data_IF_164056239076
#
_entry.id   IF_164056239076
#
_cell.length_a   1.000
_cell.length_b   1.000
_cell.length_c   1.000
_cell.angle_alpha   90.00
_cell.angle_beta   90.00
_cell.angle_gamma   90.00
#
_symmetry.space_group_name_H-M   'P 1'
#
loop_
_entity.id
_entity.type
_entity.pdbx_description
1 polymer ?
#
# COMPACT_ATOMS: atom_id res chain seq x y z
N UNK A 1 -0.95 -19.18 -0.73
CA UNK A 1 0.28 -17.62 -0.60
C UNK A 1 -0.72 -17.05 -1.99
N UNK A 2 -0.93 -15.83 -1.73
CA UNK A 2 -0.91 -15.10 -3.11
C UNK A 2 0.21 -14.39 -3.29
N UNK A 3 0.47 -14.57 -5.20
CA UNK A 3 1.65 -13.70 -5.43
C UNK A 3 1.26 -13.13 -6.58
N UNK A 4 1.58 -11.62 -6.86
CA UNK A 4 1.62 -10.56 -8.09
C UNK A 4 2.79 -10.62 -8.98
N UNK A 5 2.82 -10.96 -9.85
CA UNK A 5 3.52 -11.00 -11.19
C UNK A 5 3.39 -9.63 -12.03
N UNK A 6 3.51 -8.92 -11.96
CA UNK A 6 3.17 -7.77 -12.68
C UNK A 6 3.53 -7.55 -14.16
N UNK A 7 4.36 -8.28 -14.22
CA UNK A 7 5.19 -8.26 -16.05
C UNK A 7 5.20 -9.57 -16.66
N UNK A 8 4.39 -10.52 -16.20
CA UNK A 8 3.71 -11.59 -16.49
C UNK A 8 3.20 -11.67 -17.53
N UNK A 9 3.11 -12.41 -18.85
CA UNK A 9 2.47 -12.68 -20.13
C UNK A 9 1.22 -13.44 -20.37
N UNK A 10 0.49 -13.20 -20.58
CA UNK A 10 -0.40 -13.92 -21.15
C UNK A 10 -0.59 -15.01 -21.74
N UNK A 11 -0.83 -16.12 -21.60
CA UNK A 11 -0.33 -17.54 -22.13
C UNK A 11 -1.13 -17.47 -24.23
N UNK A 12 -2.31 -17.04 -24.01
CA UNK A 12 -2.72 -17.29 -25.00
C UNK A 12 -3.25 -15.70 -26.52
N UNK A 13 -2.68 -14.54 -25.60
CA UNK A 13 -2.37 -13.36 -26.23
C UNK A 13 -1.41 -13.17 -26.56
N UNK A 14 -0.49 -13.31 -26.13
CA UNK A 14 0.78 -13.07 -26.04
C UNK A 14 1.05 -11.59 -25.07
N UNK A 15 0.14 -10.82 -24.55
CA UNK A 15 -0.31 -9.50 -24.12
C UNK A 15 0.49 -9.70 -22.86
N UNK A 16 1.68 -8.54 -22.56
CA UNK A 16 2.35 -8.14 -21.08
C UNK A 16 0.99 -7.87 -19.89
N UNK A 17 0.17 -8.17 -19.52
CA UNK A 17 -0.93 -7.72 -18.54
C UNK A 17 -0.07 -7.27 -17.29
N UNK A 18 0.43 -8.61 -17.20
CA UNK A 18 0.50 -9.27 -15.60
C UNK A 18 -0.63 -10.15 -15.05
N UNK A 19 -0.06 -10.65 -13.90
CA UNK A 19 -0.75 -11.74 -13.13
C UNK A 19 -0.73 -11.78 -11.76
N UNK A 20 -1.59 -12.56 -11.42
CA UNK A 20 -2.26 -12.95 -9.48
C UNK A 20 -1.76 -14.39 -9.72
N UNK A 21 -1.03 -15.34 -8.75
CA UNK A 21 -0.25 -16.69 -8.89
C UNK A 21 -1.04 -16.66 -7.09
N UNK A 22 -2.16 -18.25 -6.94
CA UNK A 22 -2.03 -18.97 -5.78
C UNK A 22 -1.60 -19.64 -5.83
N UNK A 23 -0.53 -19.97 -5.50
CA UNK A 23 0.32 -20.84 -4.60
C UNK A 23 -0.09 -22.01 -3.31
N UNK A 24 -0.10 -23.07 -3.53
CA UNK A 24 -0.58 -24.19 -2.51
C UNK A 24 0.84 -23.88 -1.40
N UNK A 25 0.78 -24.40 0.15
CA UNK A 25 1.75 -24.28 1.24
C UNK A 25 2.27 -25.63 0.68
N UNK A 26 2.99 -26.02 -0.32
CA UNK A 26 3.44 -27.27 -0.92
C UNK A 26 4.80 -27.30 -0.59
N UNK A 27 5.95 -28.37 -1.11
CA UNK A 27 7.17 -28.12 -1.24
C UNK A 27 7.72 -27.92 -2.69
N UNK A 28 6.32 -28.71 -3.73
CA UNK A 28 6.14 -28.42 -4.55
C UNK A 28 6.75 -26.85 -5.43
N UNK A 29 7.29 -26.14 -6.20
CA UNK A 29 7.83 -25.16 -6.93
C UNK A 29 7.06 -24.98 -8.10
N UNK A 30 6.08 -26.11 -8.77
CA UNK A 30 5.50 -25.69 -9.74
C UNK A 30 3.56 -25.92 -9.46
N UNK A 31 3.39 -25.85 -8.40
CA UNK A 31 1.71 -26.09 -8.12
C UNK A 31 1.29 -24.69 -7.98
N UNK A 32 1.87 -23.29 -8.24
CA UNK A 32 1.40 -22.34 -8.30
C UNK A 32 0.08 -22.30 -9.02
N UNK A 33 -0.72 -21.69 -9.51
CA UNK A 33 -2.09 -21.43 -10.64
C UNK A 33 -2.25 -19.99 -10.66
N UNK A 34 -2.15 -19.83 -11.68
CA UNK A 34 -2.54 -18.31 -12.48
C UNK A 34 -4.09 -18.17 -11.90
N UNK A 35 -4.27 -17.01 -11.33
CA UNK A 35 -5.37 -16.90 -10.92
C UNK A 35 -6.50 -15.95 -12.24
N UNK A 36 -7.85 -16.45 -12.70
CA UNK A 36 -8.74 -16.42 -13.63
C UNK A 36 -9.31 -15.13 -13.15
N UNK A 37 -8.38 -14.16 -13.82
CA UNK A 37 -9.40 -12.66 -13.97
C UNK A 37 -9.24 -12.38 -15.60
N UNK A 38 -10.97 -12.25 -15.48
CA UNK A 38 -11.52 -12.31 -17.09
C UNK A 38 -10.94 -10.67 -17.50
N UNK A 39 -10.23 -10.26 -18.37
CA UNK A 39 -9.58 -9.42 -19.19
C UNK A 39 -10.24 -9.05 -20.63
N UNK A 40 -10.93 -8.21 -20.71
CA UNK A 40 -12.02 -8.01 -22.07
C UNK A 40 -10.47 -7.21 -22.68
N UNK A 41 -9.64 -7.68 -23.94
CA UNK A 41 -9.51 -6.98 -24.73
C UNK A 41 -10.08 -6.07 -25.68
N UNK A 42 -10.61 -5.01 -25.41
CA UNK A 42 -10.89 -3.71 -26.04
C UNK A 42 -10.15 -2.78 -26.65
N UNK A 43 -9.35 -2.96 -27.57
CA UNK A 43 -8.15 -2.08 -27.75
C UNK A 43 -8.82 -0.80 -27.96
N UNK A 44 -9.80 -0.31 -28.51
CA UNK A 44 -10.68 0.91 -28.91
C UNK A 44 -11.12 1.64 -27.51
N UNK A 45 -11.24 0.67 -26.47
CA UNK A 45 -12.06 1.30 -25.14
C UNK A 45 -10.85 1.05 -23.99
N UNK A 46 -10.31 0.42 -23.64
CA UNK A 46 -8.56 -0.04 -23.02
C UNK A 46 -7.33 -0.36 -23.23
N UNK A 47 -6.19 0.02 -22.84
CA UNK A 47 -5.08 -0.67 -23.27
C UNK A 47 -5.03 -1.57 -21.72
N UNK A 48 -4.67 -2.90 -22.24
CA UNK A 48 -4.46 -3.88 -20.92
C UNK A 48 -3.02 -4.19 -20.98
N UNK A 49 -2.37 -4.14 -21.95
CA UNK A 49 -0.74 -4.29 -22.30
C UNK A 49 -0.12 -3.23 -20.85
N UNK A 50 0.82 -3.79 -20.75
CA UNK A 50 1.85 -3.31 -19.54
C UNK A 50 0.90 -2.56 -18.39
N UNK A 51 -0.37 -3.17 -18.19
CA UNK A 51 -1.20 -2.25 -16.98
C UNK A 51 -0.47 -2.75 -15.69
N UNK A 52 0.52 -3.49 -15.39
CA UNK A 52 0.87 -4.10 -14.20
C UNK A 52 0.08 -4.56 -12.98
N UNK A 53 -0.99 -5.95 -13.54
CA UNK A 53 -1.89 -6.81 -12.49
C UNK A 53 -0.74 -7.13 -11.86
N UNK A 54 -0.95 -7.35 -10.68
CA UNK A 54 -1.03 -7.87 -9.64
C UNK A 54 0.34 -7.06 -8.77
N UNK A 55 0.55 -5.11 -8.65
CA UNK A 55 1.46 -4.68 -8.39
C UNK A 55 0.98 -4.50 -6.84
N UNK A 56 0.01 -4.64 -6.23
CA UNK A 56 -0.46 -4.43 -5.60
C UNK A 56 -1.94 -6.16 -5.42
N UNK A 57 -1.13 -6.61 -4.25
CA UNK A 57 -2.09 -7.90 -3.88
C UNK A 57 -2.64 -7.68 -2.32
N UNK A 58 -3.49 -8.00 -2.11
CA UNK A 58 -3.89 -7.95 -0.89
C UNK A 58 -5.31 -8.72 -0.46
N UNK A 59 -5.04 -9.54 0.85
CA UNK A 59 -6.13 -10.45 1.23
C UNK A 59 -6.81 -9.84 3.08
N UNK A 60 -7.81 -9.67 2.66
CA UNK A 60 -8.68 -9.46 3.41
C UNK A 60 -8.74 -10.47 4.75
N UNK A 61 -7.82 -9.93 6.16
CA UNK A 61 -7.37 -11.34 6.83
C UNK A 61 -8.72 -11.88 7.55
N UNK A 62 -9.73 -12.22 7.39
CA UNK A 62 -11.19 -13.23 7.87
C UNK A 62 -11.41 -13.70 7.54
N UNK A 63 -12.33 -15.22 7.98
CA UNK A 63 -12.44 -16.20 7.15
C UNK A 63 -13.93 -15.72 6.53
N UNK A 64 -14.32 -16.27 5.28
CA UNK A 64 -14.69 -16.29 3.92
C UNK A 64 -14.37 -14.78 3.83
N UNK A 65 -13.32 -14.38 4.04
CA UNK A 65 -12.75 -12.85 3.23
C UNK A 65 -12.40 -12.62 1.65
N UNK A 66 -11.91 -11.60 1.20
CA UNK A 66 -11.62 -11.29 -0.26
C UNK A 66 -10.36 -11.26 -0.14
N UNK A 67 -9.99 -11.03 -1.60
CA UNK A 67 -8.71 -11.15 -2.16
C UNK A 67 -8.76 -9.84 -3.35
N UNK A 68 -7.92 -8.94 -3.40
CA UNK A 68 -7.80 -8.00 -4.12
C UNK A 68 -6.65 -7.80 -4.69
N UNK A 69 -6.75 -7.34 -6.08
CA UNK A 69 -5.50 -7.47 -7.25
C UNK A 69 -5.76 -6.43 -7.99
N UNK A 70 -4.68 -5.46 -8.17
CA UNK A 70 -4.76 -4.02 -8.82
C UNK A 70 -3.65 -4.74 -10.19
N UNK A 71 -3.80 -3.05 -10.93
CA UNK A 71 -3.36 -2.84 -12.10
C UNK A 71 -3.20 -1.38 -12.21
N UNK A 72 -2.54 -0.62 -11.67
CA UNK A 72 -2.48 0.82 -11.50
C UNK A 72 -1.61 1.55 -12.82
N UNK A 73 -1.78 0.83 -13.85
CA UNK A 73 -1.17 0.89 -15.42
C UNK A 73 -2.45 0.72 -16.41
N UNK A 74 -3.45 0.08 -15.92
CA UNK A 74 -4.60 -0.27 -16.37
C UNK A 74 -5.22 1.45 -17.17
N UNK A 75 -5.20 1.47 -18.31
CA UNK A 75 -5.40 2.33 -19.74
C UNK A 75 -6.60 2.60 -20.06
N UNK A 76 -7.53 3.67 -19.95
CA UNK A 76 -9.33 3.55 -20.33
C UNK A 76 -8.63 4.46 -21.80
N UNK A 77 -9.01 4.45 -22.79
CA UNK A 77 -8.90 5.20 -24.29
C UNK A 77 -10.21 5.62 -24.98
N UNK A 78 -9.97 7.23 -24.71
CA UNK A 78 -11.53 7.60 -25.39
C UNK A 78 -11.58 7.80 -27.32
N UNK A 79 -12.50 8.57 -27.34
CA UNK A 79 -12.38 8.34 -28.94
C UNK A 79 -11.81 7.95 -30.25
N UNK A 80 -10.64 8.74 -30.29
CA UNK A 80 -9.63 7.77 -31.77
C UNK A 80 -8.72 7.21 -30.87
N UNK A 81 -8.33 7.35 -29.58
CA UNK A 81 -7.45 6.87 -28.88
C UNK A 81 -5.95 7.54 -29.33
N UNK A 82 -5.86 8.13 -29.59
CA UNK A 82 -4.39 9.46 -29.66
C UNK A 82 -3.75 9.51 -28.16
N UNK A 83 -2.58 9.71 -28.22
CA UNK A 83 -1.79 10.39 -26.96
C UNK A 83 -2.59 10.73 -26.20
N UNK A 84 -3.07 11.88 -26.21
CA UNK A 84 -4.17 12.97 -25.47
C UNK A 84 -5.25 12.56 -25.21
N UNK A 85 -5.73 11.15 -25.63
CA UNK A 85 -6.95 10.58 -25.39
C UNK A 85 -6.82 9.36 -24.40
N UNK A 86 -5.69 9.17 -23.80
CA UNK A 86 -5.23 7.79 -22.80
C UNK A 86 -5.27 8.35 -21.64
N UNK A 87 -6.03 7.42 -20.98
CA UNK A 87 -6.26 7.57 -19.60
C UNK A 87 -5.69 7.07 -18.47
N UNK A 88 -4.67 7.47 -18.39
CA UNK A 88 -4.00 5.87 -16.83
C UNK A 88 -4.57 6.01 -15.61
N UNK A 89 -5.92 5.54 -15.67
CA UNK A 89 -6.53 5.56 -14.56
C UNK A 89 -6.20 4.05 -13.06
N UNK A 90 -5.75 3.27 -14.02
CA UNK A 90 -5.28 1.95 -13.01
C UNK A 90 -6.86 1.25 -12.63
N UNK A 91 -6.76 0.28 -12.38
CA UNK A 91 -8.03 -0.71 -11.97
C UNK A 91 -7.64 -2.22 -11.25
N UNK A 92 -8.75 -2.16 -10.29
CA UNK A 92 -8.38 -3.30 -9.19
C UNK A 92 -9.62 -4.25 -9.39
N UNK A 93 -9.35 -5.71 -9.23
CA UNK A 93 -10.10 -6.85 -9.52
C UNK A 93 -10.48 -7.15 -8.06
N UNK A 94 -11.61 -7.38 -7.47
CA UNK A 94 -11.90 -7.86 -6.25
C UNK A 94 -12.29 -9.92 -6.87
N UNK A 95 -11.82 -10.52 -5.72
CA UNK A 95 -12.09 -12.02 -5.88
C UNK A 95 -12.63 -12.82 -4.31
N UNK A 96 -13.59 -13.73 -4.35
CA UNK A 96 -13.93 -14.57 -2.95
C UNK A 96 -12.51 -15.31 -2.72
N UNK A 97 -13.05 -15.66 -1.15
CA UNK A 97 -12.12 -16.39 -0.24
C UNK A 97 -12.12 -18.07 -1.66
N UNK A 98 -12.45 -18.61 -2.13
CA UNK A 98 -12.66 -19.13 -3.50
C UNK A 98 -11.66 -19.07 -4.33
N UNK A 99 -11.33 -17.21 -4.43
CA UNK A 99 -10.49 -16.85 -5.73
C UNK A 99 -11.83 -17.03 -7.14
N UNK A 100 -12.94 -16.99 -6.89
CA UNK A 100 -13.79 -16.77 -7.87
C UNK A 100 -14.69 -15.35 -8.14
N UNK A 101 -15.38 -14.77 -9.25
CA UNK A 101 -15.82 -14.18 -9.39
C UNK A 101 -17.19 -14.19 -8.86
N UNK A 102 -17.85 -13.83 -7.88
CA UNK A 102 -18.95 -14.13 -7.12
C UNK A 102 -20.34 -12.63 -7.85
N UNK A 103 -21.05 -12.55 -8.99
CA UNK A 103 -22.02 -11.41 -9.37
C UNK A 103 -22.80 -11.23 -8.34
N UNK A 104 -23.62 -11.58 -7.19
CA UNK A 104 -23.87 -11.29 -6.10
C UNK A 104 -22.97 -10.19 -5.17
N UNK A 105 -22.14 -10.22 -5.18
CA UNK A 105 -20.79 -9.27 -4.07
C UNK A 105 -20.53 -8.16 -4.62
N UNK A 106 -21.48 -7.19 -4.29
CA UNK A 106 -21.19 -5.73 -4.58
C UNK A 106 -19.96 -5.39 -4.71
N UNK A 107 -19.11 -5.64 -3.75
CA UNK A 107 -17.81 -5.24 -4.03
C UNK A 107 -16.85 -5.95 -5.26
N UNK A 108 -17.35 -6.84 -5.72
CA UNK A 108 -16.52 -7.18 -6.49
C UNK A 108 -17.10 -6.89 -8.03
N UNK A 109 -18.67 -6.36 -8.27
CA UNK A 109 -19.02 -5.80 -9.25
C UNK A 109 -19.54 -4.99 -9.41
N UNK A 110 -19.77 -3.98 -8.40
CA UNK A 110 -19.76 -2.40 -8.23
C UNK A 110 -18.45 -1.63 -8.81
N UNK A 111 -18.85 -0.71 -9.25
CA UNK A 111 -17.33 -0.21 -9.79
C UNK A 111 -16.88 0.39 -8.84
N UNK A 112 -15.70 0.21 -7.77
CA UNK A 112 -14.93 0.68 -7.15
C UNK A 112 -13.84 1.45 -8.22
N UNK A 113 -14.43 2.02 -8.95
CA UNK A 113 -13.62 2.94 -10.68
C UNK A 113 -14.04 4.37 -9.24
N UNK A 114 -12.86 4.73 -8.49
CA UNK A 114 -12.90 6.17 -8.29
C UNK A 114 -12.50 7.16 -9.33
N UNK A 115 -11.57 6.58 -10.16
CA UNK A 115 -11.36 7.34 -11.14
C UNK A 115 -12.01 7.50 -12.38
N UNK A 116 -12.33 8.95 -12.81
CA UNK A 116 -12.87 9.52 -13.83
C UNK A 116 -12.62 9.32 -15.39
N UNK A 117 -12.20 8.54 -16.15
CA UNK A 117 -12.10 8.94 -17.27
C UNK A 117 -12.19 9.54 -18.21
N UNK A 118 -12.90 10.28 -18.26
CA UNK A 118 -13.79 11.63 -19.02
C UNK A 118 -12.64 12.73 -18.27
N UNK A 119 -11.95 12.75 -17.34
CA UNK A 119 -11.35 13.66 -17.13
C UNK A 119 -9.84 13.78 -17.56
N UNK A 120 -9.08 14.79 -16.97
CA UNK A 120 -7.21 14.96 -17.32
C UNK A 120 -6.76 14.96 -16.22
N UNK A 121 -5.20 15.28 -16.30
CA UNK A 121 -4.39 15.09 -15.37
C UNK A 121 -4.36 16.14 -14.31
N UNK A 122 -5.26 17.19 -14.38
CA UNK A 122 -6.08 17.99 -13.55
C UNK A 122 -6.85 17.55 -12.86
N UNK A 123 -7.40 16.36 -12.46
CA UNK A 123 -8.39 15.63 -12.12
C UNK A 123 -7.96 14.28 -11.96
N UNK A 124 -8.89 12.98 -12.22
CA UNK A 124 -8.42 11.73 -12.03
C UNK A 124 -7.93 11.24 -12.97
N UNK A 125 -8.06 11.66 -14.41
CA UNK A 125 -7.83 11.03 -15.49
C UNK A 125 -6.44 10.16 -15.69
N UNK A 126 -5.46 10.87 -14.92
CA UNK A 126 -4.62 9.83 -14.70
C UNK A 126 -3.77 9.93 -13.35
N UNK A 127 -4.93 9.06 -12.73
CA UNK A 127 -4.72 8.66 -11.65
C UNK A 127 -4.06 7.75 -10.84
N UNK A 128 -3.74 6.41 -11.49
CA UNK A 128 -3.34 5.35 -11.28
C UNK A 128 -3.74 4.41 -9.87
N UNK A 129 -5.00 4.18 -9.94
CA UNK A 129 -5.56 3.19 -9.11
C UNK A 129 -5.01 2.35 -8.57
N UNK A 130 -4.66 1.97 -7.47
CA UNK A 130 -4.55 0.54 -7.08
C UNK A 130 -2.92 0.63 -6.84
N UNK A 131 -2.32 1.64 -7.06
CA UNK A 131 -0.76 1.75 -6.58
C UNK A 131 -0.20 1.50 -5.17
N UNK A 132 -1.46 1.52 -4.58
CA UNK A 132 -1.55 1.20 -2.91
C UNK A 132 -2.92 0.50 -2.90
N UNK A 133 -3.36 -0.67 -2.09
CA UNK A 133 -4.84 -0.58 -1.54
C UNK A 133 -5.20 -1.83 -0.70
N UNK A 134 -5.63 -1.61 0.19
CA UNK A 134 -5.93 -3.17 1.20
C UNK A 134 -7.44 -2.95 1.40
N UNK A 135 -7.23 -3.77 2.65
CA UNK A 135 -8.34 -4.08 3.47
C UNK A 135 -8.51 -3.56 4.97
N UNK A 136 -9.96 -3.07 5.50
CA UNK A 136 -9.84 -3.97 6.84
C UNK A 136 -11.25 -4.88 7.09
N UNK A 137 -11.61 -5.39 8.01
CA UNK A 137 -12.73 -6.36 8.05
C UNK A 137 -14.13 -5.78 7.34
N UNK A 138 -14.70 -4.24 7.14
CA UNK A 138 -15.52 -3.86 6.55
C UNK A 138 -15.69 -2.62 5.36
N UNK A 139 -13.73 -2.73 4.98
CA UNK A 139 -13.69 -1.26 4.11
C UNK A 139 -12.26 -1.96 3.45
N UNK A 140 -12.41 -1.36 1.82
CA UNK A 140 -11.30 -1.32 0.76
C UNK A 140 -11.07 -0.23 0.19
N UNK A 141 -9.53 -0.01 0.75
CA UNK A 141 -9.18 1.45 0.35
C UNK A 141 -8.00 1.17 -0.78
N UNK A 142 -7.95 2.46 -1.79
CA UNK A 142 -7.56 2.70 -2.83
C UNK A 142 -5.92 3.99 -2.72
N UNK A 143 -4.96 3.48 -2.84
CA UNK A 143 -4.29 4.57 -3.17
C UNK A 143 -4.05 5.03 -4.65
N UNK A 144 -4.22 6.37 -5.21
CA UNK A 144 -4.08 6.64 -6.24
C UNK A 144 -3.17 7.90 -6.21
N UNK A 145 -2.13 8.41 -6.64
CA UNK A 145 -0.93 9.18 -6.74
C UNK A 145 -0.52 10.17 -7.50
N UNK A 146 -1.38 9.76 -9.04
CA UNK A 146 -1.17 10.03 -9.83
C UNK A 146 -2.41 11.57 -10.11
N UNK A 147 -4.05 11.78 -9.26
CA UNK A 147 -4.50 12.41 -9.16
C UNK A 147 -4.24 13.93 -8.77
N UNK A 148 -4.85 15.12 -9.09
CA UNK A 148 -5.02 16.63 -9.61
C UNK A 148 -3.32 16.90 -9.40
N UNK A 149 -3.21 16.72 -10.66
CA UNK A 149 -1.68 16.92 -11.08
C UNK A 149 -0.42 16.10 -10.16
N UNK A 150 -0.70 15.15 -9.57
CA UNK A 150 0.04 14.07 -8.85
C UNK A 150 0.35 14.65 -7.45
N UNK A 151 -0.97 15.70 -7.26
CA UNK A 151 -0.80 15.64 -5.60
C UNK A 151 -1.51 14.44 -5.15
N UNK A 152 -2.38 13.79 -5.85
CA UNK A 152 -2.80 12.41 -4.99
C UNK A 152 -3.73 12.46 -4.35
N UNK A 153 -4.44 10.84 -4.32
CA UNK A 153 -5.86 10.80 -3.72
C UNK A 153 -5.14 9.67 -3.06
N UNK A 154 -6.54 9.18 -1.94
CA UNK A 154 -6.96 8.23 -1.22
C UNK A 154 -8.51 8.00 -1.38
N UNK A 155 -8.93 6.76 -1.80
CA UNK A 155 -10.21 6.66 -1.44
C UNK A 155 -10.73 5.06 -0.64
N UNK A 156 -11.80 5.42 -0.34
CA UNK A 156 -12.30 3.68 0.37
C UNK A 156 -13.70 3.91 0.74
N UNK A 157 -13.88 2.64 0.19
CA UNK A 157 -15.76 2.13 0.27
C UNK A 157 -15.94 1.31 1.54
N UNK A 158 -16.97 1.84 2.51
CA UNK A 158 -17.48 1.21 3.34
C UNK A 158 -16.96 1.91 4.87
N UNK A 159 -16.10 3.02 4.23
CA UNK A 159 -15.75 4.25 5.30
C UNK A 159 -16.66 5.20 5.00
N UNK A 160 -17.45 5.89 5.49
CA UNK A 160 -18.81 7.05 5.05
C UNK A 160 -17.72 7.99 4.25
N UNK A 161 -16.86 8.21 3.44
CA UNK A 161 -16.07 8.74 3.17
C UNK A 161 -16.03 8.63 1.16
N UNK A 162 -16.83 9.93 0.61
CA UNK A 162 -16.59 9.95 -0.31
C UNK A 162 -15.49 11.03 -0.69
N UNK A 163 -14.54 10.33 -1.19
CA UNK A 163 -13.34 10.88 -1.77
C UNK A 163 -12.70 12.45 -1.33
N UNK A 164 -12.09 12.21 -0.21
CA UNK A 164 -11.53 13.82 0.36
C UNK A 164 -9.95 13.42 0.53
N UNK A 165 -9.01 13.13 -0.17
CA UNK A 165 -8.26 14.13 0.63
C UNK A 165 -6.81 14.51 -0.55
N UNK A 166 -6.09 15.48 -0.67
CA UNK A 166 -5.08 16.06 -1.93
C UNK A 166 -4.12 15.31 -1.40
N UNK A 167 -3.45 14.66 -0.79
CA UNK A 167 -2.50 13.34 -0.38
C UNK A 167 -2.36 11.98 -1.35
N UNK A 168 -0.96 12.21 -1.35
CA UNK A 168 -0.56 11.40 -2.58
C UNK A 168 -1.15 9.54 -2.14
N UNK A 169 -1.41 8.88 -2.11
CA UNK A 169 -1.46 7.70 -2.34
C UNK A 169 -0.51 6.75 -2.81
N UNK A 170 0.46 7.14 -2.38
CA UNK A 170 1.79 5.62 -2.75
C UNK A 170 1.97 4.93 -1.79
N UNK A 171 1.51 5.34 -0.53
CA UNK A 171 0.99 4.21 0.18
C UNK A 171 -0.11 4.14 1.40
N UNK A 172 -1.29 3.47 1.17
CA UNK A 172 -2.44 3.72 2.17
C UNK A 172 -2.01 2.53 3.17
N UNK A 173 -2.68 2.86 4.17
CA UNK A 173 -3.02 2.00 5.31
C UNK A 173 -4.20 2.22 6.01
N UNK A 174 -5.34 1.69 6.59
CA UNK A 174 -6.21 1.94 7.38
C UNK A 174 -6.40 0.77 8.62
N UNK A 175 -6.55 1.79 9.80
CA UNK A 175 -6.43 0.84 10.99
C UNK A 175 -7.35 1.73 12.16
N UNK A 176 -8.16 1.06 13.14
CA UNK A 176 -8.51 1.44 14.40
C UNK A 176 -7.42 1.94 15.73
N UNK A 177 -7.75 2.54 16.09
CA UNK A 177 -7.23 3.30 17.49
C UNK A 177 -5.44 3.31 17.17
N UNK A 178 -5.65 4.61 15.73
CA UNK A 178 -4.62 4.93 15.53
C UNK A 178 -4.63 6.11 16.46
N UNK A 179 -5.88 7.49 16.02
CA UNK A 179 -6.03 8.39 16.65
C UNK A 179 -7.13 8.82 17.38
N UNK A 180 -8.16 7.89 16.92
CA UNK A 180 -9.02 6.93 18.09
C UNK A 180 -9.38 6.04 18.13
N UNK A 181 -9.89 5.65 19.21
CA UNK A 181 -10.11 3.86 19.69
C UNK A 181 -11.16 3.27 18.42
N UNK A 182 -12.24 4.11 18.73
CA UNK A 182 -13.38 3.26 18.20
C UNK A 182 -13.84 3.97 16.58
N UNK A 183 -12.79 5.01 15.97
CA UNK A 183 -12.68 5.15 14.47
C UNK A 183 -11.56 4.76 13.70
N UNK A 184 -11.63 4.69 12.58
CA UNK A 184 -10.64 4.77 11.33
C UNK A 184 -10.53 5.89 11.13
N UNK A 185 -8.90 5.09 11.39
CA UNK A 185 -7.54 5.91 10.81
C UNK A 185 -7.22 5.60 9.16
N UNK A 186 -7.09 6.74 8.43
CA UNK A 186 -6.50 6.60 7.42
C UNK A 186 -4.89 6.74 7.05
N UNK A 187 -4.18 5.97 7.37
CA UNK A 187 -2.70 6.60 7.24
C UNK A 187 -1.96 6.37 5.78
N UNK A 188 -1.53 7.62 5.40
CA UNK A 188 -1.10 7.20 3.83
C UNK A 188 -0.05 8.32 3.33
N UNK A 189 1.34 7.42 3.11
CA UNK A 189 2.60 8.09 2.54
C UNK A 189 3.04 9.09 1.26
N UNK A 190 3.74 9.94 0.84
CA UNK A 190 3.90 11.18 0.49
C UNK A 190 5.62 10.92 0.44
N UNK A 191 6.12 9.95 -0.31
CA UNK A 191 7.29 10.76 -0.52
C UNK A 191 8.23 11.39 -0.92
N UNK A 192 7.17 12.28 -1.85
CA UNK A 192 7.72 13.53 -2.57
C UNK A 192 7.44 14.89 -1.95
N UNK A 193 6.80 14.76 -0.80
CA UNK A 193 6.19 16.30 -0.31
C UNK A 193 7.52 16.52 0.27
N UNK A 194 7.50 18.15 -0.37
CA UNK A 194 8.78 19.10 0.69
C UNK A 194 10.16 18.54 0.09
N UNK A 195 10.01 17.69 -0.99
CA UNK A 195 11.53 16.77 -1.47
C UNK A 195 11.78 16.09 -0.11
N UNK A 196 11.39 15.88 0.76
CA UNK A 196 11.85 15.33 1.92
C UNK A 196 11.11 13.32 2.16
N UNK A 197 9.63 13.78 1.84
CA UNK A 197 8.55 12.81 2.10
C UNK A 197 8.37 13.12 3.24
N UNK A 198 6.66 12.87 3.27
CA UNK A 198 5.74 12.63 4.47
C UNK A 198 4.84 12.16 5.30
N UNK A 199 4.07 11.67 5.97
CA UNK A 199 2.82 10.40 6.21
C UNK A 199 2.18 11.26 7.09
N UNK A 200 0.54 11.45 6.30
CA UNK A 200 -0.65 11.53 6.74
C UNK A 200 -1.61 10.87 7.77
N UNK A 201 -1.79 11.91 8.34
CA UNK A 201 -3.17 10.85 9.12
C UNK A 201 -4.12 11.35 9.51
N UNK A 202 -5.21 10.74 8.61
CA UNK A 202 -6.65 11.39 7.99
C UNK A 202 -7.82 10.79 8.70
N UNK A 203 -8.06 11.60 9.73
CA UNK A 203 -9.54 10.66 10.41
C UNK A 203 -10.85 11.81 10.06
N UNK A 204 -11.34 11.77 10.65
CA UNK A 204 -13.42 12.55 10.28
C UNK A 204 -13.71 13.49 11.09
N UNK A 205 -13.79 14.82 10.57
CA UNK A 205 -14.24 15.37 11.70
C UNK A 205 -15.86 15.13 11.82
N UNK A 206 -16.40 16.16 12.44
CA UNK A 206 -17.73 16.53 13.15
C UNK A 206 -18.97 16.31 11.80
N UNK A 207 -18.65 16.92 10.89
CA UNK A 207 -19.25 17.03 9.37
C UNK A 207 -18.89 15.69 8.51
N UNK A 208 -18.39 14.72 8.73
CA UNK A 208 -18.13 13.46 7.76
C UNK A 208 -17.30 13.96 6.55
N UNK A 209 -16.09 14.88 6.85
CA UNK A 209 -14.88 15.19 6.09
C UNK A 209 -13.90 14.53 6.62
N UNK A 210 -12.92 13.74 5.53
CA UNK A 210 -11.46 13.63 5.86
C UNK A 210 -10.47 14.98 6.50
N UNK A 211 -10.40 15.20 7.68
CA UNK A 211 -9.77 16.40 7.86
C UNK A 211 -8.21 15.73 7.85
N UNK A 212 -7.17 16.06 7.53
CA UNK A 212 -5.90 16.20 7.83
C UNK A 212 -5.82 16.59 8.91
N UNK A 213 -5.55 15.32 9.96
CA UNK A 213 -5.35 15.78 11.42
C UNK A 213 -3.96 15.73 12.09
N UNK A 214 -2.99 15.07 11.34
CA UNK A 214 -1.56 14.99 11.44
C UNK A 214 -0.74 14.79 10.69
N UNK A 215 0.39 15.41 10.14
CA UNK A 215 1.42 15.18 9.26
C UNK A 215 3.03 14.82 10.05
N UNK A 216 3.30 13.48 9.59
CA UNK A 216 4.90 13.48 10.15
C UNK A 216 5.88 13.54 9.40
N UNK A 217 6.47 15.04 8.78
CA UNK A 217 6.93 15.42 8.11
C UNK A 217 8.73 14.54 8.09
N UNK A 218 8.98 13.99 6.79
CA UNK A 218 10.74 13.44 6.42
C UNK A 218 11.41 14.15 6.61
N UNK A 219 12.59 14.31 7.15
CA UNK A 219 13.97 15.28 7.41
C UNK A 219 14.63 15.13 6.16
N UNK A 220 15.32 13.96 5.92
CA UNK A 220 16.35 13.86 4.62
C UNK A 220 15.86 14.63 3.40
N UNK A 221 16.23 15.43 2.25
CA UNK A 221 15.68 15.66 1.33
C UNK A 221 16.22 14.12 0.45
N UNK A 222 14.94 13.72 -0.26
CA UNK A 222 15.52 12.48 -1.38
C UNK A 222 14.94 11.05 -0.90
N UNK A 223 15.09 11.39 0.70
CA UNK A 223 14.76 10.31 1.28
C UNK A 223 13.86 9.36 1.33
N UNK A 224 12.81 9.67 0.39
CA UNK A 224 11.51 9.18 0.34
C UNK A 224 11.00 8.45 1.45
N UNK A 225 10.65 9.31 2.25
CA UNK A 225 10.24 8.89 4.01
C UNK A 225 8.82 8.80 3.44
N UNK A 226 7.99 7.58 3.91
CA UNK A 226 6.58 7.10 3.50
C UNK A 226 6.31 6.49 2.44
N UNK A 227 7.43 6.25 1.58
CA UNK A 227 7.03 4.98 0.67
C UNK A 227 6.88 3.67 1.00
N UNK A 228 6.78 3.21 2.40
CA UNK A 228 6.54 1.91 3.23
C UNK A 228 5.66 2.54 4.66
N UNK A 229 4.53 1.81 4.56
CA UNK A 229 3.75 2.23 5.93
C UNK A 229 3.21 0.83 6.93
N UNK A 230 3.69 1.02 7.88
CA UNK A 230 3.06 -0.60 8.58
C UNK A 230 2.45 0.03 10.13
N UNK A 231 1.24 -0.33 10.46
CA UNK A 231 0.63 -0.27 11.66
C UNK A 231 0.56 -1.22 12.68
N UNK A 232 1.36 -1.37 13.84
CA UNK A 232 1.50 -2.61 14.66
C UNK A 232 1.02 -1.92 16.16
N UNK A 233 0.51 -2.50 17.05
CA UNK A 233 0.70 -2.55 18.57
C UNK A 233 1.78 -2.62 18.82
N UNK A 234 3.25 -2.11 19.41
CA UNK A 234 4.15 -2.96 19.76
C UNK A 234 4.80 -2.79 21.04
N UNK A 235 4.09 -1.93 21.72
CA UNK A 235 4.17 -2.06 23.35
C UNK A 235 2.57 -2.77 24.12
N UNK A 236 1.55 -3.12 23.41
CA UNK A 236 0.34 -3.93 23.78
C UNK A 236 -0.61 -2.65 24.81
N UNK A 237 -0.43 -1.39 24.05
CA UNK A 237 -0.99 -0.56 25.16
C UNK A 237 -2.71 -0.60 24.41
N UNK A 238 -2.92 -0.98 23.39
CA UNK A 238 -3.77 -1.28 23.05
C UNK A 238 -4.07 0.10 21.70
N UNK A 239 -2.53 0.94 21.85
CA UNK A 239 -3.11 1.68 20.30
C UNK A 239 -2.28 0.97 19.30
N UNK A 240 -2.14 1.54 17.68
CA UNK A 240 -1.38 1.43 16.87
C UNK A 240 -0.15 1.97 16.83
N UNK A 241 0.74 1.57 16.39
CA UNK A 241 1.96 2.57 16.54
C UNK A 241 2.29 2.18 14.96
N UNK A 242 3.39 3.63 14.85
CA UNK A 242 3.33 3.77 13.17
C UNK A 242 4.75 3.65 12.53
N UNK A 243 5.02 2.59 11.93
CA UNK A 243 6.17 2.66 11.78
C UNK A 243 6.39 3.18 9.63
N UNK A 244 7.38 3.99 9.53
CA UNK A 244 7.76 4.44 8.37
C UNK A 244 8.58 4.17 7.86
N UNK A 245 9.21 3.79 6.65
CA UNK A 245 10.22 3.86 5.19
C UNK A 245 11.09 4.69 5.12
N UNK A 246 11.95 4.93 4.83
CA UNK A 246 12.60 5.89 3.99
C UNK A 246 14.09 5.12 3.33
N UNK A 247 13.93 4.23 1.71
CA UNK A 247 14.81 3.54 1.73
C UNK A 247 16.11 3.93 1.05
N UNK A 248 15.97 5.65 1.37
CA UNK A 248 16.97 6.69 -0.12
C UNK A 248 17.09 7.10 1.14
N UNK A 249 17.14 7.06 2.20
CA UNK A 249 18.08 8.00 3.34
C UNK A 249 19.52 7.33 3.28
N UNK A 250 20.29 8.23 3.71
CA UNK A 250 21.36 8.23 3.30
C UNK A 250 22.29 8.49 4.42
N UNK A 251 23.70 8.05 4.54
CA UNK A 251 24.86 8.91 5.79
C UNK A 251 26.08 8.42 4.99
N UNK A 252 26.89 8.81 4.36
CA UNK A 252 27.71 8.73 3.73
C UNK A 252 29.43 8.48 4.66
N UNK A 253 29.00 8.92 5.23
CA UNK A 253 30.54 8.76 7.00
C UNK A 253 30.17 7.59 7.77
N UNK A 254 28.91 7.19 7.93
CA UNK A 254 28.04 6.40 8.49
C UNK A 254 27.88 5.17 7.90
N UNK A 255 27.94 4.72 6.89
CA UNK A 255 28.04 4.03 5.58
C UNK A 255 26.58 3.65 5.81
N UNK A 256 25.80 4.61 5.97
CA UNK A 256 24.26 3.78 6.31
C UNK A 256 23.36 4.25 4.95
N UNK A 257 22.51 3.20 4.57
CA UNK A 257 21.79 3.40 3.50
C UNK A 257 20.05 2.83 3.96
N UNK A 258 19.32 3.48 3.45
CA UNK A 258 17.69 3.62 4.15
C UNK A 258 18.03 3.34 5.66
N UNK A 259 16.70 3.67 5.86
CA UNK A 259 15.76 4.15 7.50
C UNK A 259 14.36 3.85 7.07
N UNK A 260 14.15 3.05 8.78
CA UNK A 260 12.95 2.79 9.36
C UNK A 260 12.76 3.83 10.44
N UNK A 261 11.37 4.43 10.16
CA UNK A 261 11.15 5.06 11.67
C UNK A 261 10.08 5.00 12.19
N UNK A 262 10.37 4.69 13.84
CA UNK A 262 9.40 4.57 14.34
C UNK A 262 8.80 5.49 15.30
N UNK A 263 7.33 5.61 14.92
CA UNK A 263 6.76 6.60 15.81
C UNK A 263 5.59 6.11 16.85
N UNK A 264 5.78 6.13 18.81
CA UNK A 264 5.21 5.18 19.46
C UNK A 264 3.88 6.12 19.60
N UNK A 265 3.01 5.56 19.62
CA UNK A 265 1.52 6.24 20.17
C UNK A 265 1.46 6.15 21.43
N UNK A 266 1.41 7.87 21.82
CA UNK A 266 0.78 8.25 23.20
C UNK A 266 -1.05 8.91 23.28
N UNK A 267 -1.78 7.46 23.18
CA UNK A 267 -3.10 7.82 23.22
C UNK A 267 -3.82 8.11 22.61
N UNK A 268 -3.31 8.12 21.30
CA UNK A 268 -3.96 8.65 20.14
C UNK A 268 -3.48 9.91 19.43
N UNK A 269 -1.88 10.50 19.80
CA UNK A 269 -1.31 11.23 19.46
C UNK A 269 0.37 10.74 19.48
N UNK A 270 0.71 11.98 18.63
CA UNK A 270 2.24 11.49 17.85
C UNK A 270 2.88 12.39 17.75
N UNK A 271 4.54 12.07 18.73
CA UNK A 271 5.11 13.09 18.74
C UNK A 271 5.43 13.71 17.26
N UNK A 272 6.28 14.88 16.95
CA UNK A 272 6.81 15.28 15.82
C UNK A 272 8.25 13.93 15.44
N UNK A 273 8.89 14.21 16.63
CA UNK A 273 9.91 13.45 16.53
C UNK A 273 9.75 11.99 16.57
N UNK A 274 10.40 11.12 16.07
CA UNK A 274 10.46 9.38 15.63
C UNK A 274 10.61 9.04 17.48
N UNK A 275 9.79 7.68 17.98
CA UNK A 275 10.36 7.22 19.04
C UNK A 275 12.23 6.80 18.65
N UNK A 276 12.00 5.93 17.57
CA UNK A 276 13.25 5.39 17.44
C UNK A 276 13.49 5.63 15.80
N UNK A 277 14.81 5.16 15.73
CA UNK A 277 15.23 5.65 13.37
C UNK A 277 16.27 4.49 13.70
N UNK A 278 16.06 3.10 12.66
CA UNK A 278 16.45 2.20 12.54
C UNK A 278 17.28 2.56 11.36
N UNK A 279 18.43 1.87 11.00
CA UNK A 279 19.22 2.04 9.83
C UNK A 279 19.94 0.61 9.18
N UNK A 280 19.64 0.46 8.13
CA UNK A 280 20.59 0.13 7.09
C UNK A 280 22.02 -0.01 7.08
N UNK A 281 22.69 -0.88 6.19
CA UNK A 281 24.15 -1.33 5.34
C UNK A 281 24.07 -0.22 4.14
N UNK A 282 25.08 0.47 3.49
CA UNK A 282 25.11 1.20 2.23
C UNK A 282 24.44 0.24 1.37
N UNK A 283 23.63 1.25 0.38
CA UNK A 283 23.03 0.16 -0.47
C UNK A 283 22.48 -0.72 -0.35
N UNK A 284 21.77 -0.52 0.72
CA UNK A 284 20.89 -1.82 1.33
C UNK A 284 18.85 -1.54 0.59
N UNK A 285 18.93 -0.31 1.13
CA UNK A 285 17.59 0.70 0.73
C UNK A 285 16.68 -0.28 1.94
N UNK A 286 17.49 -0.47 2.98
CA UNK A 286 16.49 -0.82 4.15
C UNK A 286 15.18 -0.10 4.21
N UNK A 287 14.18 -0.22 4.45
CA UNK A 287 12.92 0.09 4.59
C UNK A 287 12.20 0.26 3.42
N UNK A 288 12.83 -0.30 2.25
CA UNK A 288 11.72 -0.45 1.39
C UNK A 288 10.35 -1.21 1.22
N UNK A 289 10.77 -2.17 2.03
CA UNK A 289 9.44 -2.41 3.01
C UNK A 289 9.08 -2.80 4.14
N UNK A 290 8.16 -2.47 4.88
CA UNK A 290 8.02 -2.43 6.26
C UNK A 290 6.38 -3.55 6.40
N UNK A 291 6.35 -4.62 7.22
CA UNK A 291 5.16 -5.70 7.55
C UNK A 291 4.87 -5.68 9.14
N UNK A 292 3.79 -5.55 9.44
CA UNK A 292 3.37 -5.79 10.83
C UNK A 292 3.55 -7.57 10.60
N UNK A 293 4.08 -8.47 11.60
CA UNK A 293 3.96 -9.73 11.48
C UNK A 293 3.29 -10.85 12.37
N UNK A 294 2.49 -9.57 13.18
CA UNK A 294 1.95 -10.23 14.56
C UNK A 294 3.10 -10.71 15.64
N UNK A 295 2.49 -11.45 16.91
CA UNK A 295 3.61 -11.32 17.32
C UNK A 295 3.92 -13.05 17.19
N UNK A 296 5.08 -13.40 16.49
CA UNK A 296 5.55 -14.48 15.77
C UNK A 296 6.56 -15.33 16.62
N UNK A 297 6.93 -14.38 17.79
CA UNK A 297 7.49 -15.30 19.08
C UNK A 297 6.85 -15.63 20.29
N UNK A 298 5.53 -15.25 20.64
CA UNK A 298 4.40 -15.51 21.30
C UNK A 298 4.27 -14.81 22.62
N UNK A 299 5.21 -14.10 22.62
CA UNK A 299 5.67 -12.94 24.10
C UNK A 299 4.65 -12.15 24.63
N UNK A 300 3.42 -11.85 23.93
CA UNK A 300 2.14 -10.78 23.87
C UNK A 300 2.43 -9.51 23.00
N UNK A 301 3.55 -9.32 22.32
CA UNK A 301 3.80 -8.06 21.53
C UNK A 301 3.86 -8.37 19.91
N UNK A 302 3.37 -6.67 19.52
CA UNK A 302 3.89 -7.20 17.55
C UNK A 302 4.97 -6.92 17.26
N UNK A 303 5.55 -8.26 16.36
CA UNK A 303 6.67 -7.21 15.70
C UNK A 303 6.14 -7.19 14.30
N UNK A 304 7.72 -6.56 13.78
CA UNK A 304 7.88 -6.47 12.68
C UNK A 304 8.85 -6.86 11.65
N UNK A 305 8.52 -6.91 10.32
CA UNK A 305 9.69 -7.11 9.40
C UNK A 305 10.35 -6.06 8.49
N UNK A 306 10.98 -5.77 8.07
CA UNK A 306 11.78 -4.84 7.13
C UNK A 306 12.77 -5.38 6.50
N UNK A 307 12.36 -5.28 4.49
CA UNK A 307 12.91 -5.51 3.84
C UNK A 307 13.93 -4.80 3.31
N UNK A 308 15.24 -5.38 2.97
CA UNK A 308 16.38 -4.67 2.53
C UNK A 308 17.09 -5.46 1.06
N UNK A 309 16.27 -4.96 -0.02
CA UNK A 309 16.08 -5.96 -1.31
C UNK A 309 17.31 -5.87 -1.95
N UNK A 310 18.10 -4.56 -1.62
CA UNK A 310 19.95 -4.61 -2.57
C UNK A 310 20.59 -4.65 -1.46
N UNK A 311 20.42 -5.26 -0.74
CA UNK A 311 21.78 -5.98 0.77
C UNK A 311 21.85 -7.09 0.02
N UNK A 312 23.10 -7.78 -0.92
CA UNK A 312 23.74 -9.03 -1.16
C UNK A 312 22.38 -9.45 -2.38
N UNK A 313 21.87 -10.75 -1.90
CA UNK A 313 20.82 -11.44 -2.51
C UNK A 313 19.47 -10.73 -2.79
N UNK A 314 19.50 -10.26 -1.29
CA UNK A 314 17.81 -9.57 -0.70
C UNK A 314 18.10 -9.64 0.96
N UNK A 315 17.90 -9.04 1.73
CA UNK A 315 17.70 -9.38 3.27
C UNK A 315 16.04 -8.80 3.82
N UNK A 316 15.58 -9.87 5.15
CA UNK A 316 14.66 -9.25 5.85
C UNK A 316 15.27 -9.40 7.12
N UNK A 317 14.98 -8.25 7.30
CA UNK A 317 15.33 -7.94 9.40
C UNK A 317 13.66 -8.12 9.72
N UNK A 318 13.97 -9.14 10.84
CA UNK A 318 12.93 -9.19 12.01
C UNK A 318 13.26 -8.62 13.43
N UNK A 319 12.67 -7.68 13.89
CA UNK A 319 12.64 -6.87 15.17
C UNK A 319 10.97 -7.14 16.10
N UNK A 320 11.98 -8.02 17.11
CA UNK A 320 10.48 -8.27 18.55
C UNK A 320 10.51 -6.65 18.89
N UNK A 321 9.42 -6.43 19.30
CA UNK A 321 9.27 -5.50 20.59
C UNK A 321 8.92 -5.97 22.21
N UNK A 322 8.63 -5.41 23.12
CA UNK A 322 8.10 -5.26 24.00
C UNK A 322 7.38 -4.06 24.85
N UNK A 323 7.22 -3.98 26.35
CA UNK A 323 6.51 -2.67 26.53
C UNK A 323 7.04 -1.57 26.57
N UNK A 324 8.25 -1.70 26.29
CA UNK A 324 9.14 -0.15 26.12
C UNK A 324 8.83 0.05 24.82
N UNK A 325 8.03 -0.44 23.73
CA UNK A 325 8.39 -0.56 22.37
C UNK A 325 9.31 -1.63 21.56
N UNK A 326 9.49 -1.15 20.40
CA UNK A 326 10.22 -1.73 19.45
C UNK A 326 12.22 -1.61 19.93
N UNK A 327 12.63 -3.44 19.94
CA UNK A 327 14.09 -3.26 19.83
C UNK A 327 14.54 -2.62 18.86
N UNK A 328 15.64 -2.32 19.05
CA UNK A 328 16.64 -1.70 18.30
C UNK A 328 17.50 -2.53 17.48
N UNK A 329 17.78 -4.01 17.83
CA UNK A 329 18.83 -5.11 17.24
C UNK A 329 18.05 -6.30 17.02
N UNK A 330 18.19 -6.21 15.43
CA UNK A 330 17.00 -7.38 14.60
C UNK A 330 17.26 -8.66 15.74
N UNK A 331 16.57 -9.49 15.52
CA UNK A 331 16.36 -10.75 16.30
C UNK A 331 16.56 -12.18 15.17
N UNK A 332 16.77 -11.83 14.04
CA UNK A 332 16.99 -12.77 12.78
C UNK A 332 16.86 -11.91 11.33
N UNK A 333 18.04 -12.00 10.63
CA UNK A 333 18.03 -11.59 9.43
C UNK A 333 18.37 -12.43 8.52
#
# INVERSE_FOLDING_TARGET
>A
LLVGAPRDTELVNGTRTGAVYSCPLTSSTRDCQRLDIELKSEPDKAIIDDMWLGVTVASQRQPAGRVLACAHRYTKVLWSGSEDQRRMVGKCYVRGNDLRLNLSDEWQTYHNEMCNSNTDTDETGMCQMGTSAGFTANIIYFGAPGAYNWQGVVSCAGCHLTMVALVTGYTAEVGSAVLQQDTVTLVTGAPRYNHTGAVYLLSHSSQQTLQRTLLLPGHQVGSYFGSAVALADLNNDGWQDLVVGAPYYFQRKQEVGGAVYVYMNEVGDFQPEPSLVLTGPSYSAFGFAVASIGDINQDGFQDIAVGAPFEGAGKVYIYHSSAEGLLDIPRQV
#
